data_IF_435939049871
#
_entry.id   IF_435939049871
#
_cell.length_a   1.000
_cell.length_b   1.000
_cell.length_c   1.000
_cell.angle_alpha   90.00
_cell.angle_beta   90.00
_cell.angle_gamma   90.00
#
_symmetry.space_group_name_H-M   'P 1'
#
loop_
_entity.id
_entity.type
_entity.pdbx_description
1 polymer ?
#
# COMPACT_ATOMS: atom_id res chain seq x y z
N UNK A 1 -5.21 -2.56 16.57
CA UNK A 1 -6.01 -2.37 16.12
C UNK A 1 -6.96 -3.99 15.57
N UNK A 2 -8.06 -3.95 16.05
CA UNK A 2 -8.81 -5.26 15.36
C UNK A 2 -9.06 -5.07 13.77
N UNK A 3 -9.42 -6.54 13.93
CA UNK A 3 -8.97 -7.03 12.09
C UNK A 3 -10.66 -6.54 11.73
N UNK A 4 -11.50 -6.38 12.48
CA UNK A 4 -12.49 -5.65 12.03
C UNK A 4 -12.35 -4.64 11.60
N UNK A 5 -11.55 -3.46 11.86
CA UNK A 5 -11.34 -2.26 11.94
C UNK A 5 -10.90 -1.89 10.84
N UNK A 6 -9.88 -2.91 10.18
CA UNK A 6 -9.51 -2.91 8.79
C UNK A 6 -10.39 -3.13 8.02
N UNK A 7 -10.85 -3.97 8.34
CA UNK A 7 -12.42 -4.16 7.34
C UNK A 7 -13.47 -3.55 6.92
N UNK A 8 -13.78 -2.78 7.73
CA UNK A 8 -14.26 -1.78 8.12
C UNK A 8 -13.43 -0.56 6.99
N UNK A 9 -12.43 -0.28 7.01
CA UNK A 9 -11.81 1.03 7.10
C UNK A 9 -11.71 0.77 5.08
N UNK A 10 -11.39 -0.90 4.90
CA UNK A 10 -11.05 -1.01 3.03
C UNK A 10 -12.63 -0.57 2.69
N UNK A 11 -13.65 -1.61 3.53
CA UNK A 11 -15.08 -1.30 3.21
C UNK A 11 -15.74 0.07 2.46
N UNK A 12 -15.30 0.57 3.51
CA UNK A 12 -15.46 2.31 3.72
C UNK A 12 -14.94 2.81 2.17
N UNK A 13 -13.21 3.01 2.06
CA UNK A 13 -13.14 2.86 0.53
C UNK A 13 -13.41 2.55 -0.36
N UNK A 14 -13.61 1.48 -0.49
CA UNK A 14 -14.68 0.56 -1.75
C UNK A 14 -15.57 1.25 -2.12
N UNK A 15 -16.64 1.55 -0.80
CA UNK A 15 -18.10 1.90 -0.80
C UNK A 15 -17.80 3.44 -1.34
N UNK A 16 -17.39 4.16 -0.54
CA UNK A 16 -16.72 5.84 -1.54
C UNK A 16 -16.52 5.54 -3.11
N UNK A 17 -15.18 4.70 -3.11
CA UNK A 17 -15.37 4.80 -4.77
C UNK A 17 -15.93 3.76 -5.66
N UNK A 18 -16.95 3.59 -5.17
CA UNK A 18 -17.90 3.03 -6.45
C UNK A 18 -19.28 4.45 -6.15
N UNK A 19 -19.60 4.83 -5.30
CA UNK A 19 -20.04 5.76 -5.30
C UNK A 19 -20.17 6.77 -6.73
N UNK A 20 -18.64 7.50 -6.77
CA UNK A 20 -18.74 8.46 -7.78
C UNK A 20 -18.88 7.96 -9.75
N UNK A 21 -18.29 6.66 -9.54
CA UNK A 21 -18.24 6.37 -10.92
C UNK A 21 -18.51 5.08 -11.02
N UNK A 22 -18.89 4.02 -10.61
CA UNK A 22 -19.14 2.88 -11.00
C UNK A 22 -18.30 1.86 -11.33
N UNK A 23 -18.20 0.79 -11.63
CA UNK A 23 -17.16 -0.50 -11.68
C UNK A 23 -15.34 0.18 -12.37
N UNK A 24 -15.59 0.58 -13.39
CA UNK A 24 -14.13 1.64 -14.04
C UNK A 24 -13.38 2.23 -12.70
N UNK A 25 -14.18 2.98 -11.95
CA UNK A 25 -13.81 3.77 -10.42
C UNK A 25 -13.11 3.00 -9.55
N UNK A 26 -13.89 1.97 -9.33
CA UNK A 26 -13.15 0.88 -8.48
C UNK A 26 -11.99 0.39 -8.84
N UNK A 27 -11.82 -0.10 -10.64
CA UNK A 27 -10.42 -0.51 -10.65
C UNK A 27 -9.42 0.43 -10.54
N UNK A 28 -9.61 1.57 -10.62
CA UNK A 28 -8.44 3.00 -10.83
C UNK A 28 -8.07 2.92 -9.21
N UNK A 29 -8.95 2.93 -8.53
CA UNK A 29 -8.88 3.10 -6.94
C UNK A 29 -7.73 1.43 -6.29
N UNK A 30 -8.53 0.19 -7.33
CA UNK A 30 -7.20 -0.81 -7.06
C UNK A 30 -6.03 -0.38 -7.26
N UNK A 31 -6.01 0.09 -8.48
CA UNK A 31 -4.98 -0.30 -9.45
C UNK A 31 -3.96 0.66 -8.38
N UNK A 32 -4.11 2.30 -8.26
CA UNK A 32 -3.57 2.84 -7.18
C UNK A 32 -3.02 2.28 -5.67
N UNK A 33 -4.27 1.65 -5.12
CA UNK A 33 -4.32 1.25 -3.62
C UNK A 33 -2.74 -0.36 -3.72
N UNK A 34 -3.05 -0.59 -4.93
CA UNK A 34 -1.86 -1.60 -5.58
C UNK A 34 -0.42 -1.18 -5.82
N UNK A 35 -0.58 -0.22 -6.33
CA UNK A 35 0.96 0.32 -6.43
C UNK A 35 1.12 1.25 -4.76
N UNK A 36 0.29 1.34 -4.39
CA UNK A 36 0.69 1.95 -2.68
C UNK A 36 1.30 1.44 -2.29
N UNK A 37 1.00 -0.12 -2.12
CA UNK A 37 0.94 -1.27 -1.36
C UNK A 37 2.34 -1.70 -1.71
N UNK A 38 2.84 -1.72 -3.26
CA UNK A 38 4.21 -2.37 -3.56
C UNK A 38 5.15 -1.35 -3.08
N UNK A 39 4.54 -0.03 -2.98
CA UNK A 39 5.56 0.85 -2.59
C UNK A 39 6.05 1.10 -1.27
N UNK A 40 4.82 0.75 -0.70
CA UNK A 40 5.29 0.63 1.14
C UNK A 40 5.86 -0.60 1.55
N UNK A 41 5.66 -1.62 0.30
CA UNK A 41 6.62 -2.99 0.74
C UNK A 41 7.42 -2.72 0.77
N UNK A 42 8.19 -2.22 -0.93
CA UNK A 42 9.81 -1.54 -0.78
C UNK A 42 10.14 -0.77 0.06
N UNK A 43 9.30 -0.06 0.71
CA UNK A 43 9.88 0.90 1.75
C UNK A 43 10.03 0.01 3.20
N UNK A 44 8.67 -0.67 3.44
CA UNK A 44 9.47 -1.26 4.66
C UNK A 44 10.41 -2.24 4.59
N UNK A 45 11.45 -2.41 3.82
CA UNK A 45 12.08 -3.03 4.11
C UNK A 45 11.75 -4.95 3.69
N UNK A 46 10.36 -4.94 3.41
CA UNK A 46 10.37 -6.18 3.25
C UNK A 46 10.89 -6.90 1.59
N UNK A 47 10.72 -6.12 0.94
CA UNK A 47 11.66 -5.78 -0.30
C UNK A 47 12.74 -5.55 -0.02
N UNK A 48 13.95 -6.50 0.75
CA UNK A 48 15.13 -5.77 1.37
C UNK A 48 16.35 -4.80 0.74
N UNK A 49 15.81 -3.93 0.21
CA UNK A 49 16.75 -2.76 -0.29
C UNK A 49 18.14 -2.38 0.92
N UNK A 50 18.05 -2.86 2.23
CA UNK A 50 18.74 -2.57 3.14
C UNK A 50 19.93 -3.44 2.91
N UNK A 51 19.79 -4.80 2.25
CA UNK A 51 20.89 -5.52 1.76
C UNK A 51 21.59 -4.97 1.00
N UNK A 52 20.78 -4.29 -0.30
CA UNK A 52 21.14 -3.96 -1.45
C UNK A 52 21.55 -2.07 -1.41
N UNK A 53 21.92 -1.75 -0.37
CA UNK A 53 22.66 -0.16 0.08
C UNK A 53 23.96 -0.45 0.67
N UNK A 54 24.90 -1.07 0.30
CA UNK A 54 26.11 -1.15 1.47
C UNK A 54 26.24 -0.15 1.61
N UNK A 55 26.37 0.31 3.29
CA UNK A 55 26.58 1.07 4.19
C UNK A 55 27.67 1.20 4.29
N UNK A 56 27.89 2.13 3.61
CA UNK A 56 29.65 3.29 3.04
C UNK A 56 29.68 3.90 4.77
N UNK A 57 29.36 3.22 5.85
CA UNK A 57 30.01 3.54 6.97
C UNK A 57 30.84 2.65 7.77
N UNK A 58 31.75 1.90 6.95
CA UNK A 58 33.11 1.39 7.33
C UNK A 58 33.93 2.35 7.21
N UNK A 59 34.81 2.67 8.65
CA UNK A 59 36.02 3.17 8.81
C UNK A 59 35.73 4.85 9.32
N UNK A 60 36.04 4.88 10.79
CA UNK A 60 36.19 5.11 11.60
C UNK A 60 36.39 5.26 12.95
#
# INVERSE_FOLDING_TARGET
>A
MTRAHIGTLVGLAFGLSWAFGGFGHLLIVLFVTLIGYVIGKVLDGDIDLSRYVPDRRQSR
#
